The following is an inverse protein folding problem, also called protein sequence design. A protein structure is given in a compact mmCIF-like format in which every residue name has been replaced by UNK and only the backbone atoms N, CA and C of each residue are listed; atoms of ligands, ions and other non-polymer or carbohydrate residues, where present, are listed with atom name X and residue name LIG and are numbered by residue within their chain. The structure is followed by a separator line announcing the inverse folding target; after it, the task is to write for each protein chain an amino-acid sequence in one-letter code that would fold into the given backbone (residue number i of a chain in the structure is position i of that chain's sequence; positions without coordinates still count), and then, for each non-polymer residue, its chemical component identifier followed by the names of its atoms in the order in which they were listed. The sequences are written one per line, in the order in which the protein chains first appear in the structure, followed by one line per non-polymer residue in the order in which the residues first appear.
data_IF_786915163046
#
_entry.id   IF_786915163046
#
_cell.length_a   1.000
_cell.length_b   1.000
_cell.length_c   1.000
_cell.angle_alpha   90.00
_cell.angle_beta   90.00
_cell.angle_gamma   90.00
#
_symmetry.space_group_name_H-M   'P 1'
#
loop_
_entity.id
_entity.type
_entity.pdbx_description
1 polymer ?
#
# COMPACT_ATOMS: atom_id res chain seq x y z
N UNK A 1 -20.14 0.26 2.73
CA UNK A 1 -19.56 -0.32 3.63
C UNK A 1 -19.61 -0.82 5.27
N UNK A 2 -20.62 -0.43 5.78
CA UNK A 2 -21.32 -1.22 6.48
C UNK A 2 -21.88 -2.24 6.86
N UNK A 3 -22.31 -2.95 5.36
CA UNK A 3 -22.58 -3.95 4.43
C UNK A 3 -21.14 -4.86 4.43
N UNK A 4 -20.04 -4.41 4.38
CA UNK A 4 -18.79 -5.27 4.77
C UNK A 4 -18.61 -5.68 5.85
N UNK A 5 -18.96 -5.36 7.28
CA UNK A 5 -18.48 -5.34 8.37
C UNK A 5 -19.66 -6.59 8.87
N UNK A 6 -20.55 -6.83 8.10
CA UNK A 6 -21.30 -7.15 8.57
C UNK A 6 -21.15 -9.09 7.89
N UNK A 7 -20.04 -8.57 6.82
CA UNK A 7 -19.45 -9.78 6.40
C UNK A 7 -18.20 -10.51 7.27
N UNK A 8 -17.90 -11.61 7.37
CA UNK A 8 -17.26 -12.34 8.27
C UNK A 8 -15.83 -12.03 7.83
N UNK A 9 -15.34 -12.04 6.39
CA UNK A 9 -14.34 -11.75 5.82
C UNK A 9 -13.33 -11.37 6.38
N UNK A 10 -13.53 -9.53 6.98
CA UNK A 10 -12.49 -8.56 7.38
C UNK A 10 -12.09 -8.57 8.81
N UNK A 11 -13.10 -9.85 9.16
CA UNK A 11 -12.60 -9.95 10.44
C UNK A 11 -11.61 -11.64 10.43
N UNK A 12 -11.92 -12.26 10.20
CA UNK A 12 -11.27 -13.25 9.70
C UNK A 12 -9.31 -12.80 9.22
N UNK A 13 -9.64 -11.99 8.10
CA UNK A 13 -8.37 -11.35 7.93
C UNK A 13 -7.59 -10.63 8.80
N UNK A 14 -7.86 -9.72 9.48
CA UNK A 14 -7.51 -8.87 10.88
C UNK A 14 -7.16 -10.67 11.96
N UNK A 15 -7.77 -11.12 12.32
CA UNK A 15 -7.21 -12.33 13.36
C UNK A 15 -6.26 -13.63 12.42
N UNK A 16 -6.19 -13.51 11.43
CA UNK A 16 -4.86 -14.23 10.26
C UNK A 16 -3.95 -13.22 10.65
N UNK A 17 -4.38 -11.92 10.61
CA UNK A 17 -2.59 -10.89 10.37
C UNK A 17 -2.69 -10.83 11.85
N UNK A 18 -2.95 -10.92 12.99
CA UNK A 18 -3.16 -11.14 14.46
C UNK A 18 -2.24 -12.13 14.73
N UNK A 19 -2.94 -13.11 14.26
CA UNK A 19 -2.05 -14.49 14.75
C UNK A 19 -0.84 -15.07 14.14
N UNK A 20 -0.17 -13.73 13.29
CA UNK A 20 1.08 -14.14 12.52
C UNK A 20 2.25 -13.31 13.63
N UNK A 21 1.54 -12.45 14.24
CA UNK A 21 2.32 -11.90 15.65
C UNK A 21 2.91 -13.13 16.68
N UNK A 22 1.43 -14.08 16.64
CA UNK A 22 1.73 -15.01 18.02
C UNK A 22 2.55 -16.24 17.74
N UNK A 23 2.74 -16.55 16.45
CA UNK A 23 3.00 -17.68 16.07
C UNK A 23 4.75 -18.07 16.31
N UNK A 24 4.83 -19.00 16.87
CA UNK A 24 6.43 -19.54 17.71
C UNK A 24 6.73 -20.57 16.60
N UNK A 25 6.02 -20.80 15.70
CA UNK A 25 6.66 -21.85 14.37
C UNK A 25 7.79 -21.32 13.45
N UNK A 26 8.33 -22.37 12.92
CA UNK A 26 9.54 -21.45 12.17
C UNK A 26 9.94 -20.37 11.09
N UNK A 27 8.96 -20.02 11.20
CA UNK A 27 8.77 -18.79 9.88
C UNK A 27 9.18 -17.39 11.22
N UNK A 28 10.60 -16.52 10.06
CA UNK A 28 10.95 -15.31 10.30
C UNK A 28 10.65 -14.37 10.74
N UNK A 29 10.64 -13.04 11.55
CA UNK A 29 9.98 -11.93 11.52
C UNK A 29 10.23 -11.40 10.05
N UNK A 30 10.92 -11.29 9.99
CA UNK A 30 11.39 -11.02 7.81
C UNK A 30 10.15 -11.55 7.22
N UNK A 31 10.09 -12.90 6.85
CA UNK A 31 8.67 -13.60 6.55
C UNK A 31 7.44 -13.35 6.51
N UNK A 32 7.22 -13.12 8.25
CA UNK A 32 5.94 -12.39 8.62
C UNK A 32 5.80 -11.05 7.80
N UNK A 33 6.85 -9.94 8.01
CA UNK A 33 7.09 -9.09 7.57
C UNK A 33 6.18 -8.39 6.15
N UNK A 34 7.08 -9.68 5.08
CA UNK A 34 6.35 -9.70 4.04
C UNK A 34 5.15 -10.25 3.78
N UNK A 35 4.53 -11.26 4.64
CA UNK A 35 3.08 -11.45 4.68
C UNK A 35 2.32 -10.34 4.90
N UNK A 36 2.57 -9.71 6.18
CA UNK A 36 1.59 -8.06 6.65
C UNK A 36 1.70 -7.09 5.21
N UNK A 37 3.25 -7.03 4.79
CA UNK A 37 3.00 -5.58 3.44
C UNK A 37 1.74 -6.41 2.50
N UNK A 38 1.69 -7.50 1.74
CA UNK A 38 0.76 -8.11 1.21
C UNK A 38 -0.55 -8.00 1.44
N UNK A 39 -1.28 -8.16 2.99
CA UNK A 39 -2.40 -8.41 3.59
C UNK A 39 -2.17 -6.89 3.40
N UNK A 40 -1.90 -5.54 4.07
CA UNK A 40 -1.92 -4.20 3.55
C UNK A 40 -2.54 -3.96 2.53
N UNK A 41 -1.21 -4.21 1.07
CA UNK A 41 -1.79 -3.79 -0.16
C UNK A 41 -3.28 -4.54 -0.37
N UNK A 42 -3.57 -5.69 -0.22
CA UNK A 42 -4.80 -5.91 -0.70
C UNK A 42 -5.71 -6.24 0.31
N UNK A 43 -5.85 -5.24 1.64
CA UNK A 43 -6.62 -4.87 2.17
C UNK A 43 -7.43 -3.25 1.47
N UNK A 44 -6.93 -2.98 1.10
CA UNK A 44 -7.72 -1.97 -0.07
C UNK A 44 -8.55 -2.37 -1.40
N UNK A 45 -8.22 -3.67 -1.58
CA UNK A 45 -9.60 -4.21 -1.96
C UNK A 45 -10.54 -5.19 -1.42
N UNK A 46 -10.78 -4.91 -0.04
CA UNK A 46 -12.53 -5.33 0.53
C UNK A 46 -13.13 -4.12 0.38
N UNK A 47 -12.74 -3.19 -0.49
CA UNK A 47 -13.40 -2.04 -0.77
C UNK A 47 -14.21 -2.53 -2.42
N UNK A 48 -15.90 -3.34 -1.99
CA UNK A 48 -16.60 -3.41 -3.00
C UNK A 48 -16.04 -4.28 -4.65
N UNK A 49 -14.63 -4.13 -4.67
CA UNK A 49 -14.66 -4.22 -6.36
C UNK A 49 -14.53 -5.78 -7.05
N UNK A 50 -14.19 -6.61 -6.22
CA UNK A 50 -14.23 -7.55 -6.80
C UNK A 50 -14.73 -9.44 -5.82
N UNK A 51 -15.38 -9.95 -6.45
CA UNK A 51 -15.40 -11.47 -5.29
C UNK A 51 -14.56 -12.07 -5.63
N UNK A 52 -13.32 -12.53 -6.20
CA UNK A 52 -12.46 -13.20 -6.43
C UNK A 52 -11.62 -13.47 -5.25
N UNK A 53 -11.34 -12.34 -4.47
CA UNK A 53 -10.51 -12.28 -3.06
C UNK A 53 -11.09 -12.59 -1.90
N UNK A 54 -12.80 -12.61 -2.40
CA UNK A 54 -13.42 -13.76 -1.03
C UNK A 54 -13.08 -15.01 -1.60
N UNK A 55 -13.36 -15.97 -2.73
CA UNK A 55 -13.13 -16.99 -2.64
C UNK A 55 -11.99 -17.35 -2.43
N UNK A 56 -10.86 -16.33 -2.39
CA UNK A 56 -9.07 -17.13 -2.44
C UNK A 56 -8.96 -17.39 -1.00
N UNK A 57 -10.05 -16.72 -0.25
CA UNK A 57 -9.74 -17.23 1.40
C UNK A 57 -10.73 -18.50 1.86
N UNK A 58 -10.08 -19.42 1.99
CA UNK A 58 -10.31 -20.78 2.73
C UNK A 58 -9.92 -21.05 3.88
N UNK A 59 -10.65 -21.56 4.51
CA UNK A 59 -10.30 -22.32 6.48
C UNK A 59 -10.89 -21.60 7.23
N UNK A 60 -10.23 -22.27 8.18
CA UNK A 60 -10.67 -21.66 9.73
C UNK A 60 -9.51 -20.30 10.20
N UNK A 61 -8.53 -20.09 9.68
CA UNK A 61 -7.44 -19.34 9.27
C UNK A 61 -7.51 -18.70 7.87
N UNK A 62 -7.87 -17.76 7.76
CA UNK A 62 -7.90 -16.96 5.91
C UNK A 62 -6.23 -16.71 5.57
N UNK A 63 -6.30 -17.69 5.39
CA UNK A 63 -4.46 -17.45 4.15
C UNK A 63 -5.52 -16.92 2.64
N UNK A 64 -4.97 -15.34 2.96
CA UNK A 64 -5.12 -14.67 1.14
C UNK A 64 -4.53 -15.53 0.41
N UNK A 65 -4.80 -16.87 -0.21
CA UNK A 65 -4.06 -17.48 -0.80
C UNK A 65 -3.91 -16.41 -2.19
N UNK A 66 -2.82 -15.46 -2.75
CA UNK A 66 -2.48 -14.24 -3.35
C UNK A 66 -1.57 -14.58 -4.02
N UNK A 67 -2.40 -15.18 -5.29
CA UNK A 67 -1.72 -15.22 -6.30
C UNK A 67 -0.46 -13.71 -6.87
N UNK A 68 0.52 -14.24 -6.78
CA UNK A 68 1.84 -13.44 -6.84
C UNK A 68 1.48 -12.73 -8.66
N UNK A 69 1.24 -13.52 -9.23
CA UNK A 69 0.37 -13.16 -10.61
C UNK A 69 -0.54 -11.76 -11.03
N UNK A 70 -0.72 -11.32 -9.87
CA UNK A 70 -1.45 -10.13 -9.52
C UNK A 70 -0.50 -8.96 -9.54
N UNK A 71 0.23 -9.41 -8.97
CA UNK A 71 1.59 -8.26 -8.58
C UNK A 71 2.49 -7.91 -9.18
N UNK A 72 2.78 -6.69 -9.80
CA UNK A 72 3.04 -6.20 -11.21
C UNK A 72 4.92 -5.87 -10.68
N UNK A 73 4.78 -5.04 -9.74
CA UNK A 73 5.95 -5.44 -9.07
C UNK A 73 6.21 -5.61 -7.91
N UNK A 74 7.21 -5.97 -7.16
CA UNK A 74 7.30 -6.59 -5.81
C UNK A 74 8.66 -6.00 -5.18
N UNK A 75 9.02 -4.87 -4.60
CA UNK A 75 9.98 -4.50 -3.76
C UNK A 75 9.84 -4.94 -2.26
N UNK A 76 9.29 -5.89 -1.86
CA UNK A 76 9.15 -6.00 -0.54
C UNK A 76 10.26 -6.58 0.19
N UNK A 77 11.42 -7.16 -0.70
CA UNK A 77 12.23 -7.87 0.21
C UNK A 77 13.21 -6.70 0.14
N UNK A 78 13.27 -5.73 -0.67
CA UNK A 78 14.68 -4.75 -0.36
C UNK A 78 13.62 -3.68 0.89
N UNK A 79 12.60 -3.55 1.10
CA UNK A 79 11.92 -3.16 1.87
C UNK A 79 12.37 -3.61 3.80
N UNK A 80 11.98 -4.97 3.51
CA UNK A 80 12.49 -5.61 4.79
C UNK A 80 13.98 -5.49 5.25
N UNK A 81 14.79 -5.39 3.82
CA UNK A 81 16.33 -5.27 4.06
C UNK A 81 16.54 -3.88 4.69
N UNK A 82 16.23 -3.11 4.30
CA UNK A 82 16.38 -1.49 4.61
C UNK A 82 15.83 -1.34 6.08
N UNK A 83 14.90 -1.98 6.43
CA UNK A 83 14.13 -1.42 7.67
C UNK A 83 15.15 -2.25 9.05
N UNK A 84 15.81 -3.46 8.25
CA UNK A 84 16.78 -4.55 8.90
C UNK A 84 17.92 -3.69 9.18
N UNK A 85 18.15 -2.82 8.52
CA UNK A 85 19.73 -2.32 8.21
C UNK A 85 19.28 -0.94 8.87
N UNK A 86 18.01 -0.43 9.52
CA UNK A 86 17.66 1.17 10.30
C UNK A 86 16.73 0.97 11.30
N UNK A 87 16.67 -0.18 12.20
CA UNK A 87 16.05 -0.46 13.48
C UNK A 87 15.24 0.50 14.43
N UNK A 88 15.61 1.63 14.76
CA UNK A 88 15.84 2.79 15.27
C UNK A 88 15.02 4.10 14.77
N UNK A 89 15.06 4.17 13.22
CA UNK A 89 14.34 5.00 12.54
C UNK A 89 12.68 4.71 12.60
N UNK A 90 12.36 5.98 12.58
CA UNK A 90 10.60 5.82 12.52
C UNK A 90 10.25 5.45 11.55
N UNK A 91 8.86 4.95 11.52
CA UNK A 91 7.99 4.34 10.05
C UNK A 91 6.89 5.26 10.20
N UNK A 92 6.75 6.08 9.28
CA UNK A 92 5.49 6.71 9.06
C UNK A 92 4.42 5.89 8.14
N UNK A 93 3.20 6.47 8.42
CA UNK A 93 1.94 6.02 7.57
C UNK A 93 1.05 6.60 6.83
N UNK A 94 0.81 7.27 5.24
CA UNK A 94 0.21 7.56 4.45
C UNK A 94 -1.01 6.67 4.10
N UNK A 95 -2.38 6.50 4.77
CA UNK A 95 -3.25 6.00 4.41
C UNK A 95 -4.38 6.43 3.37
N UNK A 96 -5.15 5.91 2.90
CA UNK A 96 -6.60 5.85 1.66
C UNK A 96 -7.69 6.35 1.98
N UNK A 97 -8.13 4.80 2.49
CA UNK A 97 -9.48 5.45 2.86
C UNK A 97 -9.99 5.20 4.33
N UNK A 98 -11.18 5.83 4.31
CA UNK A 98 -11.87 5.74 5.66
C UNK A 98 -12.85 5.19 5.71
N UNK A 99 -13.26 4.28 7.01
CA UNK A 99 -14.68 2.96 6.70
C UNK A 99 -14.56 1.97 8.05
N UNK A 100 -14.50 1.16 7.93
CA UNK A 100 -14.12 -0.13 9.08
C UNK A 100 -13.08 0.23 9.45
N UNK A 101 -12.20 0.34 9.06
CA UNK A 101 -10.75 1.30 9.20
C UNK A 101 -10.83 2.18 10.07
N UNK A 102 -11.89 2.99 10.49
CA UNK A 102 -12.37 4.30 11.47
C UNK A 102 -12.83 3.46 13.13
N UNK A 103 -13.11 2.61 13.58
CA UNK A 103 -13.36 1.82 14.60
C UNK A 103 -12.04 2.49 15.59
N UNK A 104 -10.86 2.04 14.86
CA UNK A 104 -9.52 2.99 15.38
C UNK A 104 -9.51 3.88 15.05
N UNK A 105 -10.08 4.32 14.04
CA UNK A 105 -9.67 6.16 13.61
C UNK A 105 -10.94 6.93 14.40
N UNK A 106 -12.02 6.64 15.11
CA UNK A 106 -12.53 7.21 16.28
C UNK A 106 -11.85 7.61 17.24
N UNK A 107 -10.85 6.56 17.86
CA UNK A 107 -9.87 7.37 19.14
C UNK A 107 -8.50 7.82 18.25
N UNK A 108 -8.23 7.86 16.93
CA UNK A 108 -7.43 8.21 16.37
C UNK A 108 -8.30 9.66 16.12
N UNK A 109 -9.24 9.95 15.76
CA UNK A 109 -9.94 11.20 15.05
C UNK A 109 -9.87 12.49 16.57
N UNK A 110 -10.09 11.43 17.76
CA UNK A 110 -10.36 12.10 18.75
C UNK A 110 -8.79 12.47 19.27
N UNK A 111 -7.93 11.77 19.18
CA UNK A 111 -6.50 12.11 19.24
C UNK A 111 -5.91 13.26 18.01
N UNK A 112 -6.08 13.29 16.49
CA UNK A 112 -6.37 14.04 15.41
C UNK A 112 -6.83 14.78 15.19
N UNK A 113 -7.81 15.40 16.12
CA UNK A 113 -8.54 16.68 15.94
C UNK A 113 -7.44 17.73 16.99
N UNK A 114 -6.67 17.30 17.47
CA UNK A 114 -5.33 18.52 18.00
C UNK A 114 -4.38 18.50 17.41
N UNK A 115 -3.84 17.40 16.11
CA UNK A 115 -2.43 17.53 15.73
C UNK A 115 -2.88 17.36 13.82
N UNK A 116 -4.21 17.20 13.28
CA UNK A 116 -4.02 17.00 12.17
C UNK A 116 -3.73 18.31 10.58
N UNK A 117 -2.75 17.94 10.13
CA UNK A 117 -2.45 19.06 8.49
C UNK A 117 -2.98 18.82 7.77
N UNK A 118 -4.44 19.80 6.98
CA UNK A 118 -4.82 19.97 6.30
C UNK A 118 -4.50 19.34 4.87
N UNK A 119 -2.87 19.36 4.56
CA UNK A 119 -2.82 19.04 3.31
C UNK A 119 -3.39 17.45 2.57
N UNK A 120 -3.42 16.54 3.67
CA UNK A 120 -3.61 15.02 3.08
C UNK A 120 -5.31 14.85 2.58
N UNK A 121 -6.21 16.70 2.77
CA UNK A 121 -7.09 16.29 1.80
C UNK A 121 -7.53 17.33 1.09
N UNK A 122 -6.59 17.70 0.52
CA UNK A 122 -6.24 19.08 -0.39
C UNK A 122 -6.28 18.14 -1.66
N UNK A 123 -6.68 18.34 -2.65
CA UNK A 123 -5.70 18.67 -3.94
C UNK A 123 -4.68 18.48 -4.13
N UNK A 124 -3.50 18.65 -3.29
CA UNK A 124 -2.22 18.64 -3.65
C UNK A 124 -1.47 17.68 -3.95
N UNK A 125 -0.38 17.83 -4.68
CA UNK A 125 0.48 16.85 -4.84
C UNK A 125 1.60 16.49 -3.79
N UNK A 126 2.72 15.93 -4.04
CA UNK A 126 3.28 15.76 -3.10
C UNK A 126 4.54 16.37 -3.19
N UNK A 127 4.93 16.92 -4.18
CA UNK A 127 5.62 18.11 -4.28
C UNK A 127 5.19 19.47 -4.11
N UNK A 128 3.81 19.73 -3.72
CA UNK A 128 3.39 20.83 -3.09
C UNK A 128 3.18 20.22 -1.63
N UNK A 129 4.02 19.68 -1.19
CA UNK A 129 3.85 19.64 0.30
C UNK A 129 4.56 20.77 1.34
N UNK A 130 3.56 21.13 2.04
CA UNK A 130 4.35 22.05 3.11
C UNK A 130 5.58 21.92 3.50
N UNK A 131 6.14 22.97 3.94
CA UNK A 131 7.71 22.73 4.60
C UNK A 131 8.05 22.23 5.90
N UNK A 132 6.82 22.16 7.07
CA UNK A 132 6.68 21.42 8.06
C UNK A 132 6.22 20.35 8.02
N UNK A 133 5.19 19.75 7.08
CA UNK A 133 4.93 18.31 6.91
C UNK A 133 6.09 17.72 6.45
N UNK A 134 6.90 18.12 5.44
CA UNK A 134 8.10 18.00 4.40
C UNK A 134 9.32 17.62 5.33
N UNK A 135 9.09 18.41 6.47
CA UNK A 135 10.02 18.20 7.15
C UNK A 135 10.10 17.25 8.50
N UNK A 136 8.55 17.17 9.08
CA UNK A 136 8.56 15.83 9.63
C UNK A 136 8.45 14.19 9.08
N UNK A 137 8.06 14.33 7.92
CA UNK A 137 8.84 13.18 7.03
C UNK A 137 9.53 12.88 6.87
N UNK A 138 10.76 13.70 6.75
CA UNK A 138 12.11 14.07 6.53
C UNK A 138 12.87 13.14 7.68
N UNK A 139 12.07 12.97 8.70
CA UNK A 139 12.59 11.92 9.93
C UNK A 139 12.79 10.59 9.76
N UNK A 140 11.75 10.21 8.97
CA UNK A 140 11.23 8.57 8.65
C UNK A 140 12.10 8.20 8.04
N UNK A 141 12.61 6.94 8.76
CA UNK A 141 13.40 5.85 8.25
C UNK A 141 12.87 4.95 6.84
N UNK A 142 11.25 5.35 6.82
CA UNK A 142 10.44 4.36 5.68
C UNK A 142 9.08 5.16 5.74
N UNK A 143 8.42 5.75 4.64
CA UNK A 143 7.19 5.84 4.81
C UNK A 143 6.41 5.04 4.14
N UNK A 144 5.46 4.87 4.55
CA UNK A 144 4.58 3.26 3.78
C UNK A 144 3.49 4.22 3.40
N UNK A 145 2.94 4.34 1.78
CA UNK A 145 2.23 5.32 1.17
C UNK A 145 0.91 4.05 0.85
N UNK A 146 -0.45 4.21 1.47
CA UNK A 146 -1.60 3.49 0.27
C UNK A 146 -1.89 3.97 -0.49
N UNK A 147 -2.45 2.92 -0.92
CA UNK A 147 -3.44 3.34 -2.14
C UNK A 147 -3.51 3.90 -3.42
N UNK A 148 -3.89 4.45 -4.29
CA UNK A 148 -4.16 4.58 -5.60
C UNK A 148 -3.96 5.91 -5.53
N UNK A 149 -4.91 6.62 -4.61
CA UNK A 149 -4.84 8.11 -4.46
C UNK A 149 -3.47 9.04 -4.14
N UNK A 150 -2.94 8.08 -3.15
CA UNK A 150 -1.42 8.65 -2.58
C UNK A 150 -0.65 8.44 -3.96
N UNK A 151 -0.46 6.75 -4.29
CA UNK A 151 0.21 6.93 -5.89
C UNK A 151 0.26 8.06 -6.62
N UNK A 152 -0.73 8.21 -7.04
CA UNK A 152 -1.53 9.55 -8.15
C UNK A 152 -0.54 10.81 -7.66
N UNK A 153 -0.55 10.65 -6.13
CA UNK A 153 0.04 12.09 -5.78
C UNK A 153 1.21 11.92 -5.95
N UNK A 154 2.31 10.82 -5.80
CA UNK A 154 3.62 10.81 -6.27
C UNK A 154 3.56 10.93 -7.86
N UNK A 155 2.78 10.54 -8.92
CA UNK A 155 3.12 10.88 -10.24
C UNK A 155 2.45 12.24 -10.76
N UNK A 156 2.29 12.94 -9.92
CA UNK A 156 1.42 14.30 -9.86
C UNK A 156 0.39 13.80 -10.61
N UNK A 157 -0.43 12.73 -10.88
CA UNK A 157 -1.48 12.27 -11.92
C UNK A 157 -1.26 12.62 -13.40
N UNK A 158 0.01 12.24 -14.06
CA UNK A 158 0.35 12.19 -15.02
C UNK A 158 0.77 10.67 -15.70
N UNK A 159 0.17 10.37 -16.98
CA UNK A 159 0.51 9.74 -17.87
C UNK A 159 2.17 9.04 -17.82
N UNK A 160 3.04 8.88 -17.33
CA UNK A 160 4.29 8.79 -17.49
C UNK A 160 4.53 7.10 -18.24
N UNK A 161 5.12 7.25 -19.18
CA UNK A 161 5.93 5.70 -19.98
C UNK A 161 6.24 4.50 -18.69
N UNK A 162 5.21 3.88 -18.54
CA UNK A 162 5.29 2.76 -17.57
C UNK A 162 6.35 2.16 -17.37
N UNK A 163 7.72 2.20 -18.10
CA UNK A 163 8.71 1.80 -17.92
C UNK A 163 9.54 2.88 -17.42
N UNK A 164 9.31 4.06 -16.86
CA UNK A 164 9.87 4.81 -16.13
C UNK A 164 10.06 4.68 -14.79
N UNK A 165 11.03 4.67 -13.86
CA UNK A 165 11.82 4.52 -12.84
C UNK A 165 10.93 5.38 -11.88
N UNK A 166 10.60 4.71 -10.58
CA UNK A 166 9.71 5.66 -9.80
C UNK A 166 10.71 6.56 -8.93
N UNK A 167 11.93 6.44 -8.89
CA UNK A 167 12.53 7.18 -8.40
C UNK A 167 12.72 9.02 -9.19
N UNK A 168 12.79 8.47 -10.58
CA UNK A 168 12.12 9.36 -11.55
C UNK A 168 11.46 10.14 -11.66
N UNK A 169 9.91 9.78 -11.46
CA UNK A 169 8.80 10.15 -11.49
C UNK A 169 8.50 11.08 -9.86
N UNK A 170 9.65 10.77 -8.72
CA UNK A 170 9.10 10.97 -7.51
C UNK A 170 10.26 11.45 -6.90
N UNK A 171 11.51 12.33 -7.59
CA UNK A 171 12.34 12.63 -6.70
C UNK A 171 12.39 13.63 -5.43
N UNK A 172 11.36 14.55 -5.05
CA UNK A 172 11.56 15.24 -4.78
C UNK A 172 10.60 14.84 -3.02
N UNK A 173 9.97 13.59 -3.14
CA UNK A 173 9.63 12.83 -1.92
C UNK A 173 10.95 12.89 -0.86
N UNK A 174 10.68 13.80 0.73
CA UNK A 174 12.02 13.91 1.55
C UNK A 174 12.83 12.81 2.18
N UNK A 175 12.26 11.61 1.52
CA UNK A 175 12.21 10.37 2.50
C UNK A 175 12.65 8.91 1.82
N UNK A 176 13.13 7.44 2.34
CA UNK A 176 12.40 6.42 1.81
C UNK A 176 11.15 6.04 1.98
N UNK A 177 10.66 5.64 0.81
CA UNK A 177 9.19 4.94 0.87
C UNK A 177 8.62 4.29 0.09
N UNK A 178 7.99 3.22 0.64
CA UNK A 178 7.28 2.34 0.03
C UNK A 178 5.75 2.85 -0.46
N UNK A 179 5.60 2.45 -2.01
CA UNK A 179 4.04 2.73 -2.56
C UNK A 179 3.28 1.77 -2.54
N UNK A 180 2.32 0.92 -1.66
CA UNK A 180 1.37 0.05 -2.22
C UNK A 180 0.04 0.48 -2.41
N UNK A 181 -0.17 -0.02 -3.83
CA UNK A 181 -1.10 0.45 -4.14
C UNK A 181 -1.91 -1.06 -5.24
N UNK A 182 -3.24 -1.09 -4.95
CA UNK A 182 -3.97 -1.67 -5.92
C UNK A 182 -4.35 -0.60 -7.09
N UNK A 183 -4.32 -1.26 -8.16
CA UNK A 183 -4.34 -0.61 -9.42
C UNK A 183 -5.97 0.46 -9.78
N UNK A 184 -6.38 1.06 -9.74
CA UNK A 184 -7.20 1.66 -9.81
C UNK A 184 -7.32 3.17 -10.72
N UNK A 185 -6.34 3.34 -11.60
CA UNK A 185 -6.29 4.23 -12.55
C UNK A 185 -5.13 4.15 -13.35
N UNK A 186 -5.18 4.75 -14.34
CA UNK A 186 -4.30 4.80 -15.59
C UNK A 186 -2.90 4.81 -15.31
N UNK A 187 -2.36 5.96 -14.49
CA UNK A 187 -0.67 6.39 -13.92
C UNK A 187 -0.02 5.28 -13.84
N UNK A 188 1.01 4.91 -13.87
CA UNK A 188 1.81 3.66 -13.49
C UNK A 188 3.39 3.76 -13.80
N UNK A 189 4.36 3.30 -13.10
CA UNK A 189 5.67 3.59 -13.32
C UNK A 189 6.74 2.27 -13.27
N UNK A 190 7.80 1.96 -13.71
CA UNK A 190 8.20 1.07 -13.03
C UNK A 190 7.98 -0.46 -13.20
N UNK A 191 7.36 -0.48 -14.62
CA UNK A 191 6.61 -1.93 -14.75
C UNK A 191 7.50 -2.45 -15.77
N UNK A 192 8.07 -3.39 -16.25
CA UNK A 192 8.47 -3.86 -17.38
C UNK A 192 7.45 -3.44 -18.71
N UNK A 193 8.21 -3.23 -20.21
CA UNK A 193 8.02 -2.93 -21.42
C UNK A 193 7.03 -4.47 -21.52
N UNK A 194 7.17 -5.57 -21.07
CA UNK A 194 6.87 -6.81 -21.82
C UNK A 194 5.31 -6.90 -20.88
N UNK A 195 5.68 -6.83 -19.67
CA UNK A 195 4.29 -6.83 -18.82
C UNK A 195 3.42 -5.90 -19.24
N UNK A 196 3.78 -4.37 -19.60
CA UNK A 196 2.77 -3.49 -19.84
C UNK A 196 1.88 -3.92 -21.43
N UNK A 197 2.68 -4.59 -22.49
CA UNK A 197 2.54 -5.02 -23.50
C UNK A 197 1.26 -6.40 -23.72
N UNK A 198 1.81 -7.13 -22.93
CA UNK A 198 1.00 -8.40 -22.45
C UNK A 198 -0.41 -7.86 -21.96
N UNK A 199 -0.03 -7.14 -20.88
CA UNK A 199 -1.62 -6.88 -20.18
C UNK A 199 -2.39 -5.66 -21.30
N UNK A 200 -1.77 -5.28 -22.29
CA UNK A 200 -3.13 -4.19 -23.22
C UNK A 200 -3.69 -4.76 -24.01
N UNK A 201 -3.04 -6.07 -24.09
CA UNK A 201 -3.96 -7.28 -25.07
C UNK A 201 -5.00 -8.09 -24.42
N UNK A 202 -4.63 -8.81 -23.09
CA UNK A 202 -5.37 -9.89 -22.20
C UNK A 202 -6.41 -9.45 -21.36
N UNK A 203 -6.19 -7.75 -20.92
CA UNK A 203 -6.78 -7.46 -19.85
C UNK A 203 -6.46 -5.75 -20.22
N UNK A 204 -7.85 -5.28 -21.29
CA UNK A 204 -7.58 -3.96 -21.68
C UNK A 204 -7.54 -2.94 -20.32
N UNK A 205 -8.84 -3.35 -19.74
CA UNK A 205 -9.39 -2.48 -18.07
C UNK A 205 -7.83 -2.92 -16.61
N UNK A 206 -6.82 -3.67 -17.30
CA UNK A 206 -6.13 -4.17 -16.05
C UNK A 206 -5.55 -3.20 -15.40
N UNK A 207 -5.21 -1.52 -15.71
CA UNK A 207 -5.05 -0.26 -14.88
C UNK A 207 -6.18 -0.24 -13.84
N UNK A 208 -7.78 -0.33 -14.38
CA UNK A 208 -8.54 0.41 -13.83
C UNK A 208 -9.79 -0.47 -12.78
N UNK A 209 -8.96 -1.72 -12.97
CA UNK A 209 -10.07 -2.73 -12.42
C UNK A 209 -10.00 -2.99 -11.01
N UNK A 210 -8.86 -2.70 -10.52
CA UNK A 210 -8.81 -3.31 -8.98
C UNK A 210 -7.79 -4.75 -8.66
N UNK A 211 -7.51 -5.21 -10.29
CA UNK A 211 -7.10 -6.86 -9.98
C UNK A 211 -5.88 -6.81 -9.42
N UNK A 212 -5.07 -5.61 -10.30
CA UNK A 212 -3.36 -5.79 -9.38
C UNK A 212 -2.97 -5.50 -8.70
N UNK A 213 -1.85 -4.95 -8.65
CA UNK A 213 -1.32 -4.30 -7.12
C UNK A 213 -0.06 -3.87 -8.00
N UNK A 214 0.95 -3.08 -6.99
CA UNK A 214 2.09 -2.92 -7.31
C UNK A 214 2.30 -2.61 -5.59
N UNK A 215 3.98 -3.33 -5.46
CA UNK A 215 4.92 -3.13 -3.94
C UNK A 215 6.17 -2.30 -4.52
N UNK A 216 6.03 -1.11 -4.74
CA UNK A 216 7.68 -0.23 -5.55
C UNK A 216 8.25 0.55 -4.21
N UNK A 217 9.27 0.91 -3.93
CA UNK A 217 9.53 1.85 -3.14
C UNK A 217 10.96 2.62 -3.84
N UNK A 218 11.55 3.33 -3.74
CA UNK A 218 12.81 4.99 -3.20
C UNK A 218 13.00 4.47 -2.19
N UNK A 219 14.30 3.56 -1.76
CA UNK A 219 14.81 3.77 -0.97
C UNK A 219 16.42 4.44 -1.01
N UNK A 220 16.86 5.36 -0.05
CA UNK A 220 17.93 6.09 -0.08
C UNK A 220 18.49 5.70 1.53
N UNK A 221 19.94 5.85 0.97
CA UNK A 221 20.85 6.01 1.97
C UNK A 221 20.77 6.57 3.12
#
# INVERSE_FOLDING_TARGET
KMAELNDPTPWRLLESAAALHHTTDDTTAEESLGVLLKLSLWGNKADGAYKQVKDSIRGTHATLDIDDAYLLADDSAAVIQHLAAHPTKPVHFINDNCGTEILLDLALADHLLTHSHAVWNQYRFYFELPDDVRATLATAGLVISKGDANYRRFLGDRLWPATTPLSTAAPFFPTSFVALRTMKSDPVVGIAREVEAKLNVEDPLWRINGKRGVIQAVLRE
#
